data_IF_790409146958
#
_entry.id   IF_790409146958
#
_cell.length_a   1.000
_cell.length_b   1.000
_cell.length_c   1.000
_cell.angle_alpha   90.00
_cell.angle_beta   90.00
_cell.angle_gamma   90.00
#
_symmetry.space_group_name_H-M   'P 1'
#
loop_
_entity.id
_entity.type
_entity.pdbx_description
1 polymer ?
#
# COMPACT_ATOMS: atom_id res chain seq x y z
N UNK A 1 -14.91 -5.96 15.15
CA UNK A 1 -14.18 -5.07 14.23
C UNK A 1 -14.04 -3.91 15.15
N UNK A 2 -12.41 -3.67 15.73
CA UNK A 2 -12.14 -2.74 16.56
C UNK A 2 -12.30 -1.64 15.34
N UNK A 3 -13.11 -0.34 16.66
CA UNK A 3 -13.55 0.88 15.62
C UNK A 3 -11.76 1.88 15.24
N UNK A 4 -10.97 1.28 15.71
CA UNK A 4 -9.33 1.41 14.44
C UNK A 4 -9.22 0.73 13.72
N UNK A 5 -9.58 -0.40 13.49
CA UNK A 5 -9.68 -1.32 12.75
C UNK A 5 -10.49 -0.63 10.99
N UNK A 6 -11.82 -0.64 11.22
CA UNK A 6 -12.66 0.10 10.55
C UNK A 6 -12.12 1.51 10.13
N UNK A 7 -11.62 2.33 11.30
CA UNK A 7 -11.47 3.53 10.53
C UNK A 7 -9.86 3.48 9.43
N UNK A 8 -9.25 2.60 9.75
CA UNK A 8 -7.75 2.27 8.74
C UNK A 8 -8.19 1.65 7.91
N UNK A 9 -9.30 0.85 7.33
CA UNK A 9 -9.64 0.23 6.33
C UNK A 9 -9.86 1.72 5.64
N UNK A 10 -10.92 2.60 6.10
CA UNK A 10 -11.38 3.38 5.25
C UNK A 10 -10.09 4.68 4.77
N UNK A 11 -9.05 4.42 5.49
CA UNK A 11 -7.71 5.22 4.85
C UNK A 11 -7.43 4.40 3.95
N UNK A 12 -7.00 3.27 3.91
CA UNK A 12 -6.32 2.37 3.52
C UNK A 12 -7.36 2.31 1.76
N UNK A 13 -8.79 2.49 1.64
CA UNK A 13 -9.54 2.65 0.33
C UNK A 13 -8.86 3.60 -0.02
N UNK A 14 -9.05 5.19 0.82
CA UNK A 14 -8.35 6.83 -0.09
C UNK A 14 -6.84 6.22 -0.29
N UNK A 15 -6.04 5.67 -0.01
CA UNK A 15 -5.01 5.54 -0.21
C UNK A 15 -4.62 4.79 -1.68
N UNK A 16 -5.32 4.09 -1.65
CA UNK A 16 -5.44 3.05 -3.00
C UNK A 16 -6.21 3.46 -4.29
N UNK A 17 -7.12 4.37 -3.82
CA UNK A 17 -7.71 5.56 -5.12
C UNK A 17 -6.55 6.73 -5.52
N UNK A 18 -6.11 7.17 -4.61
CA UNK A 18 -5.10 8.23 -4.40
C UNK A 18 -3.43 7.37 -5.32
N UNK A 19 -2.96 6.46 -4.86
CA UNK A 19 -2.38 5.46 -5.74
C UNK A 19 -2.86 4.97 -7.15
N UNK A 20 -3.84 4.80 -7.39
CA UNK A 20 -4.45 4.21 -8.83
C UNK A 20 -4.71 5.58 -9.46
N UNK A 21 -4.47 6.58 -9.03
CA UNK A 21 -4.63 8.25 -9.85
C UNK A 21 -2.58 8.32 -10.09
N UNK A 22 -2.02 8.33 -8.94
CA UNK A 22 -0.96 8.41 -9.72
C UNK A 22 -0.35 7.34 -10.38
N UNK A 23 -0.34 6.70 -10.30
CA UNK A 23 -0.33 5.22 -11.84
C UNK A 23 -0.97 5.87 -12.92
N UNK A 24 -1.67 6.70 -12.33
CA UNK A 24 -2.41 6.61 -14.31
C UNK A 24 -2.21 7.49 -15.09
N UNK A 25 -1.34 8.58 -14.12
CA UNK A 25 -0.75 9.42 -14.49
C UNK A 25 0.06 9.19 -15.76
N UNK A 26 0.63 9.86 -16.72
CA UNK A 26 1.90 9.74 -17.80
C UNK A 26 3.09 10.25 -17.39
N UNK A 27 3.38 10.37 -15.90
CA UNK A 27 4.63 11.13 -15.68
C UNK A 27 5.65 10.02 -15.04
N UNK A 28 7.11 10.03 -15.99
CA UNK A 28 8.26 9.63 -14.96
C UNK A 28 8.45 8.95 -14.03
N UNK A 29 7.51 9.75 -12.91
CA UNK A 29 7.79 9.76 -11.01
C UNK A 29 6.82 8.53 -10.43
N UNK A 30 6.27 7.83 -11.48
CA UNK A 30 4.89 6.86 -10.86
C UNK A 30 6.05 5.84 -9.55
N UNK A 31 7.03 5.92 -9.58
CA UNK A 31 7.47 5.00 -8.82
C UNK A 31 7.55 5.71 -6.92
N UNK A 32 8.17 6.83 -7.45
CA UNK A 32 8.33 8.12 -6.27
C UNK A 32 6.89 8.10 -5.68
N UNK A 33 6.04 8.61 -6.54
CA UNK A 33 4.47 9.49 -6.05
C UNK A 33 3.93 8.13 -5.13
N UNK A 34 3.88 6.92 -5.95
CA UNK A 34 3.31 5.69 -5.60
C UNK A 34 3.99 5.22 -4.02
N UNK A 35 5.19 5.42 -4.05
CA UNK A 35 5.73 5.13 -2.52
C UNK A 35 5.25 6.56 -1.56
N UNK A 36 5.45 7.58 -1.91
CA UNK A 36 5.46 9.01 -1.03
C UNK A 36 3.77 8.49 -0.33
N UNK A 37 2.73 8.10 -1.65
CA UNK A 37 1.64 7.73 -1.04
C UNK A 37 1.08 6.39 -0.15
N UNK A 38 1.70 5.20 -0.33
CA UNK A 38 2.25 4.02 0.43
C UNK A 38 2.86 4.44 1.86
N UNK A 39 3.61 5.74 1.67
CA UNK A 39 3.93 5.42 3.29
C UNK A 39 3.52 6.36 3.84
N UNK A 40 2.67 7.05 3.51
CA UNK A 40 1.83 8.19 4.19
C UNK A 40 0.86 7.68 4.79
N UNK A 41 0.19 6.81 3.70
CA UNK A 41 -0.91 5.74 4.51
C UNK A 41 -0.41 5.00 5.28
N UNK A 42 0.45 4.22 5.36
CA UNK A 42 1.01 3.23 6.74
C UNK A 42 1.21 4.17 8.04
N UNK A 43 2.03 5.69 7.79
CA UNK A 43 1.84 6.60 9.12
C UNK A 43 0.90 6.62 9.34
N UNK A 44 -0.25 6.71 8.29
CA UNK A 44 -1.62 7.22 8.95
C UNK A 44 -2.48 5.86 9.67
N UNK A 45 -1.82 4.52 9.22
CA UNK A 45 -2.71 3.57 9.82
C UNK A 45 -1.77 3.38 11.29
N UNK A 46 0.07 3.76 11.72
CA UNK A 46 0.25 4.05 12.63
C UNK A 46 -0.52 4.55 14.13
N UNK A 47 -0.85 5.94 13.23
CA UNK A 47 -1.60 7.24 13.82
C UNK A 47 -3.47 6.59 14.55
N UNK A 48 -3.68 5.77 13.75
CA UNK A 48 -5.10 5.19 13.96
C UNK A 48 -4.74 4.50 14.91
N UNK A 49 -3.95 3.81 14.92
CA UNK A 49 -3.34 2.33 16.67
C UNK A 49 -3.14 3.03 17.52
N UNK A 50 -2.58 4.41 17.44
CA UNK A 50 -2.01 5.17 18.78
C UNK A 50 -0.28 4.30 18.74
N UNK A 51 0.13 3.95 17.41
CA UNK A 51 1.65 4.10 17.76
C UNK A 51 2.01 5.33 17.50
N UNK A 52 3.05 5.57 17.69
CA UNK A 52 4.34 6.92 17.10
C UNK A 52 4.25 5.72 15.42
N UNK A 53 3.90 7.27 14.43
CA UNK A 53 4.11 7.23 13.23
C UNK A 53 5.68 6.64 12.75
N UNK A 54 5.82 5.71 12.29
CA UNK A 54 6.96 4.96 11.81
C UNK A 54 6.95 3.86 12.51
N UNK A 55 6.27 3.21 13.68
CA UNK A 55 7.03 2.23 14.34
C UNK A 55 6.58 0.59 13.47
N UNK A 56 5.48 0.75 13.36
CA UNK A 56 5.04 -0.60 12.09
C UNK A 56 5.76 -0.48 10.84
N UNK A 57 5.63 0.69 10.47
CA UNK A 57 6.79 1.25 8.95
C UNK A 57 8.02 0.87 8.94
N UNK A 58 8.57 0.77 9.95
CA UNK A 58 10.06 0.70 9.94
C UNK A 58 10.18 -0.88 10.01
N UNK A 59 9.19 -1.86 10.85
CA UNK A 59 9.48 -3.00 11.21
C UNK A 59 9.09 -3.75 9.33
N UNK A 60 8.13 -3.36 8.66
CA UNK A 60 8.18 -3.91 7.36
C UNK A 60 8.81 -3.54 6.50
N UNK A 61 9.94 -2.78 6.89
CA UNK A 61 10.90 -2.14 6.14
C UNK A 61 11.97 -3.16 6.36
N UNK A 62 12.48 -2.74 7.41
CA UNK A 62 13.60 -3.40 7.80
C UNK A 62 13.07 -5.24 7.52
N UNK A 63 11.93 -6.11 7.37
CA UNK A 63 11.87 -7.54 7.13
C UNK A 63 12.58 -7.15 5.16
N UNK A 64 12.60 -6.25 4.61
CA UNK A 64 12.23 -6.34 3.30
C UNK A 64 11.10 -6.78 2.69
N UNK A 65 9.98 -6.71 3.29
CA UNK A 65 8.25 -7.72 2.92
C UNK A 65 8.00 -5.79 2.15
N UNK A 66 8.18 -4.89 1.88
CA UNK A 66 7.83 -4.08 1.02
C UNK A 66 8.57 -3.73 -0.12
N UNK A 67 9.81 -4.14 -0.40
CA UNK A 67 11.06 -3.77 -1.07
C UNK A 67 11.05 -5.21 -2.02
N UNK A 68 10.57 -6.33 -1.31
CA UNK A 68 9.96 -7.32 -1.93
C UNK A 68 8.44 -7.64 -2.79
N UNK A 69 7.33 -7.13 -1.88
CA UNK A 69 6.04 -6.98 -2.64
C UNK A 69 6.16 -5.92 -4.02
N UNK A 70 7.07 -5.07 -3.70
CA UNK A 70 7.48 -4.01 -4.51
C UNK A 70 7.56 -4.66 -5.92
N UNK A 71 8.53 -5.41 -5.59
CA UNK A 71 9.45 -6.48 -6.78
C UNK A 71 8.55 -7.37 -7.23
N UNK A 72 7.56 -7.75 -7.00
CA UNK A 72 7.10 -8.77 -7.38
C UNK A 72 5.78 -7.98 -8.48
N UNK A 73 5.06 -7.11 -7.71
CA UNK A 73 4.41 -6.19 -8.31
C UNK A 73 4.71 -5.84 -9.83
N UNK A 74 6.05 -5.53 -9.69
CA UNK A 74 6.53 -4.20 -10.65
C UNK A 74 6.84 -5.78 -11.84
N UNK A 75 7.05 -6.95 -11.43
CA UNK A 75 7.18 -7.39 -12.57
C UNK A 75 6.36 -8.23 -13.20
N UNK A 76 4.92 -8.41 -12.04
CA UNK A 76 3.64 -9.00 -12.69
C UNK A 76 3.00 -7.58 -13.94
N UNK A 77 3.42 -6.28 -13.56
CA UNK A 77 2.95 -4.83 -13.87
C UNK A 77 3.68 -5.23 -15.02
N UNK A 78 4.62 -4.67 -15.24
CA UNK A 78 5.84 -5.05 -16.50
C UNK A 78 5.29 -6.05 -17.59
N UNK A 79 4.84 -6.90 -17.43
CA UNK A 79 4.73 -8.69 -17.68
C UNK A 79 3.29 -8.01 -18.63
N UNK A 80 1.75 -7.62 -17.21
CA UNK A 80 1.12 -7.21 -18.01
C UNK A 80 0.54 -5.82 -19.08
N UNK A 81 1.19 -5.32 -18.44
CA UNK A 81 1.71 -3.54 -19.43
C UNK A 81 2.29 -4.10 -20.82
N UNK A 82 3.31 -4.92 -21.06
CA UNK A 82 4.20 -4.90 -22.40
C UNK A 82 3.02 -5.70 -23.17
N UNK A 83 2.03 -6.95 -22.46
CA UNK A 83 1.45 -7.60 -23.75
C UNK A 83 -0.11 -6.81 -23.95
N UNK A 84 -0.45 -5.65 -23.28
CA UNK A 84 -1.44 -4.51 -23.45
C UNK A 84 -1.31 -3.54 -24.61
N UNK A 85 -2.47 -3.79 -25.03
CA UNK A 85 -2.34 -2.34 -25.89
C UNK A 85 -1.88 -0.48 -25.89
N UNK A 86 -1.04 0.09 -26.11
CA UNK A 86 -0.93 1.33 -25.65
C UNK A 86 -2.06 2.54 -24.94
N UNK A 87 -3.26 2.42 -25.33
CA UNK A 87 -4.47 2.70 -24.34
C UNK A 87 -4.82 2.00 -22.81
N UNK A 88 -4.71 0.55 -22.94
CA UNK A 88 -4.82 -0.38 -22.05
C UNK A 88 -4.06 -0.19 -20.79
N UNK A 89 -2.51 0.25 -20.82
CA UNK A 89 -1.18 0.65 -20.13
C UNK A 89 -1.70 1.21 -18.78
N UNK A 90 -2.36 2.80 -19.30
CA UNK A 90 -2.69 3.30 -17.83
C UNK A 90 -3.71 2.56 -16.81
N UNK A 91 -4.36 1.87 -17.33
CA UNK A 91 -5.57 1.44 -16.70
C UNK A 91 -5.13 0.51 -15.97
N UNK A 92 -4.02 -0.43 -16.75
CA UNK A 92 -3.20 -1.69 -16.12
C UNK A 92 -2.34 -1.06 -14.81
N UNK A 93 -1.80 0.19 -14.77
CA UNK A 93 -1.16 0.65 -14.01
C UNK A 93 -1.84 1.03 -13.05
N UNK A 94 -2.53 1.40 -12.97
CA UNK A 94 -3.90 2.25 -12.10
C UNK A 94 -4.74 1.33 -10.91
N UNK A 95 -4.81 0.08 -11.63
CA UNK A 95 -5.70 -1.03 -11.11
C UNK A 95 -4.74 -1.83 -10.11
N UNK A 96 -3.49 -2.10 -10.89
CA UNK A 96 -2.63 -2.78 -10.19
C UNK A 96 -1.70 -1.77 -9.20
N UNK A 97 -1.46 -0.53 -8.80
CA UNK A 97 -0.81 0.49 -8.14
C UNK A 97 -2.33 0.37 -7.04
N UNK A 98 -3.62 0.75 -7.44
CA UNK A 98 -4.53 0.44 -6.29
C UNK A 98 -4.74 -0.68 -5.62
N UNK A 99 -4.91 -1.76 -6.10
CA UNK A 99 -4.68 -3.39 -5.43
C UNK A 99 -3.44 -3.64 -4.03
N UNK A 100 -2.06 -3.50 -5.48
CA UNK A 100 -0.87 -3.22 -3.92
C UNK A 100 -1.17 -2.15 -2.75
N UNK A 101 -1.74 -1.20 -3.14
CA UNK A 101 -1.89 -0.27 -2.05
C UNK A 101 -2.81 -0.63 -0.70
N UNK A 102 -3.90 -1.08 -1.28
CA UNK A 102 -4.87 -1.68 -0.89
C UNK A 102 -4.40 -2.97 0.32
N UNK A 103 -3.49 -4.57 -0.55
CA UNK A 103 -2.92 -5.34 -0.38
C UNK A 103 -2.46 -5.03 0.99
N UNK A 104 -0.96 -3.74 0.84
CA UNK A 104 -0.25 -3.25 2.07
C UNK A 104 -0.65 -2.76 3.34
N UNK A 105 -1.56 -2.25 2.90
CA UNK A 105 -2.88 -1.54 4.15
C UNK A 105 -3.31 -2.40 5.05
N UNK A 106 -4.16 -3.72 4.29
CA UNK A 106 -4.52 -4.49 4.78
C UNK A 106 -3.07 -5.81 5.46
N UNK A 107 -2.32 -5.88 4.74
CA UNK A 107 -1.63 -6.57 5.52
C UNK A 107 -0.82 -5.69 6.62
N UNK A 108 -0.52 -4.58 6.56
CA UNK A 108 -0.26 -3.93 7.76
C UNK A 108 -0.95 -3.66 8.80
N UNK A 109 -2.50 -3.31 8.58
CA UNK A 109 -3.48 -3.50 9.70
C UNK A 109 -3.44 -4.89 10.23
N UNK A 110 -3.28 -6.47 9.87
CA UNK A 110 -3.35 -7.30 9.73
C UNK A 110 -2.17 -7.64 11.08
N UNK A 111 -0.95 -7.07 10.66
CA UNK A 111 -0.09 -6.46 11.71
C UNK A 111 -0.04 -6.04 13.16
N UNK A 112 -0.36 -5.06 12.85
CA UNK A 112 -1.35 -4.38 14.14
C UNK A 112 -2.11 -5.23 15.01
N UNK A 113 -3.15 -5.71 14.21
CA UNK A 113 -4.32 -6.44 14.99
C UNK A 113 -3.22 -7.76 15.73
N UNK A 114 -2.34 -8.56 15.09
CA UNK A 114 -1.90 -9.16 15.57
C UNK A 114 -1.06 -9.21 16.53
N UNK A 115 -0.17 -7.98 16.80
CA UNK A 115 0.43 -7.66 18.09
C UNK A 115 -0.48 -7.14 19.34
N UNK A 116 -1.61 -6.33 18.80
CA UNK A 116 -2.66 -5.97 20.14
C UNK A 116 -2.73 -7.42 20.71
N UNK A 117 -2.99 -8.40 19.91
CA UNK A 117 -3.87 -9.98 20.09
C UNK A 117 -2.75 -10.85 21.27
N UNK A 118 -1.66 -10.12 20.87
CA UNK A 118 -0.45 -10.85 21.80
C UNK A 118 -0.13 -10.33 23.06
N UNK A 119 -0.36 -9.09 22.96
CA UNK A 119 -0.02 -8.33 24.37
C UNK A 119 -1.69 -8.51 25.54
N UNK A 120 -2.72 -9.02 25.43
CA UNK A 120 -4.10 -8.92 25.61
C UNK A 120 -3.67 -10.68 26.21
N UNK A 121 -3.07 -11.52 25.40
CA UNK A 121 -2.80 -12.89 26.11
C UNK A 121 -2.19 -13.18 27.03
#
# INVERSE_FOLDING_TARGET
MTTAKKEAMQWVHRYAIGGAVVAALPMPLSSAGLLAVQTRMLATIDEVYGEKAGGGVMGLVQKGAIALLGRVVRRGTERMTAAAPAPARPIIRAAVAGITTEALGLGFILVHERRRAMITS
#
